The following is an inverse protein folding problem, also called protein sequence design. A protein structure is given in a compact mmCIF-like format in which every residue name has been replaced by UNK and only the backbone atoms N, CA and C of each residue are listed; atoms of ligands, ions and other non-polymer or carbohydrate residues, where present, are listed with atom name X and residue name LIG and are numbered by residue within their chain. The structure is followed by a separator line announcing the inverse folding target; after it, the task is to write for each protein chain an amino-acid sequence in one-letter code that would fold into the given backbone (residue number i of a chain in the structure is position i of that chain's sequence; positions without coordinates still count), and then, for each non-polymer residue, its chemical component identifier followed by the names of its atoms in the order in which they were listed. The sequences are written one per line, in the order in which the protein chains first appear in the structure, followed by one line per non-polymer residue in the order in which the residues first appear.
data_IF_978155811907
#
_entry.id   IF_978155811907
#
_cell.length_a   1.000
_cell.length_b   1.000
_cell.length_c   1.000
_cell.angle_alpha   90.00
_cell.angle_beta   90.00
_cell.angle_gamma   90.00
#
_symmetry.space_group_name_H-M   'P 1'
#
loop_
_entity.id
_entity.type
_entity.pdbx_description
1 polymer ?
#
# COMPACT_ATOMS: atom_id res chain seq x y z
N UNK A 1 0.48 -1.97 -4.33
CA UNK A 1 -0.74 -1.67 -3.96
C UNK A 1 -0.99 -3.02 -3.22
N UNK A 2 -1.67 -3.68 -2.07
CA UNK A 2 -1.72 -4.35 -1.53
C UNK A 2 -3.30 -5.21 -2.13
N UNK A 3 -4.36 -4.20 -2.02
CA UNK A 3 -5.65 -4.25 -2.15
C UNK A 3 -6.09 -4.65 -3.55
N UNK A 4 -5.42 -4.17 -4.61
CA UNK A 4 -5.28 -4.51 -5.51
C UNK A 4 -4.68 -5.88 -5.85
N UNK A 5 -3.92 -6.55 -5.80
CA UNK A 5 -3.14 -7.90 -5.45
C UNK A 5 -4.20 -8.46 -4.52
N UNK A 6 -5.00 -8.48 -3.79
CA UNK A 6 -5.55 -9.40 -2.69
C UNK A 6 -7.05 -9.70 -3.57
N UNK A 7 -7.55 -8.35 -3.82
CA UNK A 7 -8.48 -8.69 -4.38
C UNK A 7 -8.33 -9.33 -6.17
N UNK A 8 -7.68 -9.01 -6.27
CA UNK A 8 -7.03 -10.56 -7.85
C UNK A 8 -7.48 -11.60 -6.89
N UNK A 9 -6.27 -12.31 -6.46
CA UNK A 9 -5.89 -13.18 -5.56
C UNK A 9 -7.60 -13.96 -4.94
N UNK A 10 -8.43 -13.24 -4.11
CA UNK A 10 -9.58 -13.47 -3.54
C UNK A 10 -10.36 -13.40 -4.61
N UNK A 11 -10.50 -12.80 -5.51
CA UNK A 11 -12.08 -12.66 -6.88
C UNK A 11 -11.52 -14.27 -7.33
N UNK A 12 -10.46 -14.75 -7.66
CA UNK A 12 -10.01 -16.12 -8.33
C UNK A 12 -9.66 -17.23 -7.55
N UNK A 13 -10.16 -16.97 -6.20
CA UNK A 13 -9.87 -18.08 -5.31
C UNK A 13 -8.42 -18.53 -5.23
N UNK A 14 -7.40 -17.75 -5.27
CA UNK A 14 -6.17 -17.83 -5.66
C UNK A 14 -5.54 -18.14 -4.76
N UNK A 15 -4.72 -19.51 -3.90
CA UNK A 15 -3.84 -19.77 -3.21
C UNK A 15 -2.46 -19.88 -3.67
N UNK A 16 -1.70 -18.81 -3.15
CA UNK A 16 -0.66 -19.11 -3.37
C UNK A 16 0.47 -19.76 -2.41
N UNK A 17 1.27 -21.06 -3.04
CA UNK A 17 2.54 -21.97 -2.16
C UNK A 17 3.78 -20.57 -1.67
N UNK A 18 4.42 -21.29 -0.47
CA UNK A 18 5.33 -20.63 0.12
C UNK A 18 4.69 -19.67 1.07
N UNK A 19 3.31 -18.94 1.55
CA UNK A 19 3.06 -17.86 2.12
C UNK A 19 2.91 -16.88 1.15
N UNK A 20 3.06 -16.93 0.18
CA UNK A 20 3.22 -15.84 -1.05
C UNK A 20 2.05 -15.04 -1.21
N UNK A 21 1.15 -15.11 -0.72
CA UNK A 21 -0.32 -14.14 -0.24
C UNK A 21 0.49 -13.04 1.35
N UNK A 22 0.98 -13.58 1.98
CA UNK A 22 1.17 -13.16 2.82
C UNK A 22 2.31 -11.98 2.87
N UNK A 23 3.19 -12.71 2.11
CA UNK A 23 4.20 -11.42 1.88
C UNK A 23 4.15 -10.82 1.44
N UNK A 24 3.64 -10.72 -0.05
CA UNK A 24 3.09 -9.48 -0.70
C UNK A 24 2.13 -8.42 -0.06
N UNK A 25 1.32 -9.11 0.81
CA UNK A 25 0.73 -8.39 1.98
C UNK A 25 1.55 -7.58 2.63
N UNK A 26 2.10 -8.31 3.50
CA UNK A 26 3.73 -7.91 4.57
C UNK A 26 4.41 -6.38 3.58
N UNK A 27 5.05 -6.70 2.43
CA UNK A 27 5.70 -6.09 1.25
C UNK A 27 4.79 -4.73 1.19
N UNK A 28 3.27 -5.18 0.81
CA UNK A 28 2.63 -4.17 0.35
C UNK A 28 2.61 -3.34 1.37
N UNK A 29 1.51 -3.37 2.48
CA UNK A 29 1.57 -2.59 3.63
C UNK A 29 3.01 -1.97 4.19
N UNK A 30 3.91 -2.22 3.37
CA UNK A 30 5.14 -1.51 4.49
C UNK A 30 5.76 -0.80 3.30
N UNK A 31 5.53 -0.85 2.07
CA UNK A 31 6.26 0.35 0.69
C UNK A 31 5.45 1.23 1.11
N UNK A 32 4.26 1.61 1.10
CA UNK A 32 3.76 3.14 1.24
C UNK A 32 4.02 3.39 2.42
N UNK A 33 3.90 3.50 3.49
CA UNK A 33 5.06 4.39 4.71
C UNK A 33 6.38 4.92 4.15
N UNK A 34 6.89 4.25 3.55
CA UNK A 34 8.45 4.28 2.93
C UNK A 34 8.19 5.22 1.84
N UNK A 35 7.01 4.79 0.84
CA UNK A 35 6.40 5.76 -0.54
C UNK A 35 6.50 7.28 0.15
N UNK A 36 5.61 7.47 1.10
CA UNK A 36 5.55 8.20 1.60
C UNK A 36 6.22 9.47 2.26
N UNK A 37 7.46 8.91 3.25
CA UNK A 37 8.43 9.18 3.94
C UNK A 37 9.40 10.10 2.68
N UNK A 38 10.04 9.20 1.76
CA UNK A 38 10.45 9.79 0.45
C UNK A 38 9.94 10.56 -0.19
N UNK A 39 8.84 10.41 -0.61
CA UNK A 39 7.90 11.98 -1.04
C UNK A 39 7.85 12.71 -0.22
N UNK A 40 8.19 12.92 0.68
CA UNK A 40 8.01 14.28 1.72
C UNK A 40 9.43 14.99 1.53
N UNK A 41 10.38 13.95 1.44
CA UNK A 41 11.88 14.57 1.76
C UNK A 41 12.23 15.12 0.03
N UNK A 42 11.68 14.41 -0.70
CA UNK A 42 12.31 14.99 -2.01
C UNK A 42 11.19 16.21 -2.60
N UNK A 43 9.83 16.49 -1.75
CA UNK A 43 9.11 17.70 -1.83
C UNK A 43 9.69 19.08 -1.45
N UNK A 44 10.32 18.65 -0.27
CA UNK A 44 11.23 19.32 0.99
C UNK A 44 12.45 19.69 0.22
N UNK A 45 13.22 18.94 -0.64
CA UNK A 45 14.55 19.21 -1.24
C UNK A 45 14.30 20.08 -2.53
N UNK A 46 13.14 19.56 -3.08
CA UNK A 46 12.57 20.97 -3.98
C UNK A 46 12.26 22.06 -3.62
N UNK A 47 11.57 22.25 -2.79
CA UNK A 47 10.99 23.61 -2.52
C UNK A 47 11.52 24.71 -1.80
N UNK A 48 12.74 23.68 -0.97
CA UNK A 48 13.44 24.96 -0.07
C UNK A 48 15.18 24.90 -0.19
N UNK A 49 16.13 25.22 0.28
CA UNK A 49 17.49 24.74 0.45
C UNK A 49 17.27 24.33 1.84
N UNK A 50 17.14 22.71 1.73
CA UNK A 50 17.50 22.54 2.56
C UNK A 50 18.70 21.79 3.28
N UNK A 51 19.21 21.33 4.27
CA UNK A 51 19.97 21.03 5.08
C UNK A 51 20.16 19.31 5.00
N UNK A 52 21.22 18.80 4.65
CA UNK A 52 21.17 17.33 5.14
C UNK A 52 20.83 16.95 6.37
N UNK A 53 20.95 18.11 7.34
CA UNK A 53 20.69 17.41 8.67
C UNK A 53 18.82 17.69 8.75
N UNK A 54 18.52 18.80 8.07
CA UNK A 54 16.96 18.35 7.68
C UNK A 54 16.06 17.28 7.64
N UNK A 55 16.86 17.09 5.97
CA UNK A 55 16.41 15.63 5.42
C UNK A 55 16.31 14.71 6.72
N UNK A 56 17.85 14.03 7.41
CA UNK A 56 17.45 13.32 8.90
C UNK A 56 16.57 13.42 9.72
N UNK A 57 16.17 14.91 9.99
CA UNK A 57 15.34 15.74 10.96
C UNK A 57 13.79 15.16 10.52
N UNK A 58 13.62 15.41 9.27
CA UNK A 58 12.37 15.00 9.14
C UNK A 58 11.94 12.94 8.79
N UNK A 59 13.12 12.45 8.00
CA UNK A 59 13.45 11.36 7.61
C UNK A 59 13.06 10.81 9.56
N UNK A 60 13.85 10.93 10.71
CA UNK A 60 13.52 10.62 12.20
C UNK A 60 12.39 11.25 12.80
N UNK A 61 12.26 12.04 12.27
CA UNK A 61 10.44 12.49 12.80
C UNK A 61 9.35 11.85 12.04
N UNK A 62 9.44 11.18 11.11
CA UNK A 62 8.30 10.33 10.32
C UNK A 62 8.25 8.90 11.06
N UNK A 63 9.25 8.70 11.20
CA UNK A 63 9.97 7.08 11.65
C UNK A 63 9.31 7.28 13.10
N UNK A 64 9.96 7.70 14.25
CA UNK A 64 9.76 8.14 15.21
C UNK A 64 8.55 8.05 15.85
N UNK A 65 7.90 9.15 15.39
CA UNK A 65 6.67 9.68 15.58
C UNK A 65 5.12 8.87 15.24
N UNK A 66 5.10 8.46 13.75
CA UNK A 66 5.20 7.28 13.32
C UNK A 66 4.79 5.82 14.00
N UNK A 67 6.42 5.33 14.33
CA UNK A 67 6.11 4.04 15.53
C UNK A 67 5.56 4.43 16.88
N UNK A 68 6.05 5.58 17.36
CA UNK A 68 5.09 5.69 19.30
C UNK A 68 3.80 6.28 19.02
N UNK A 69 3.31 7.08 18.19
CA UNK A 69 1.79 6.85 17.95
C UNK A 69 1.12 5.84 17.54
N UNK A 70 1.64 4.38 17.04
CA UNK A 70 1.42 3.38 16.30
C UNK A 70 0.96 2.30 17.51
N UNK A 71 2.51 1.93 18.44
CA UNK A 71 2.29 1.50 19.03
C UNK A 71 1.71 1.95 20.88
N UNK A 72 1.27 3.47 21.12
CA UNK A 72 0.50 3.80 21.94
C UNK A 72 -0.95 3.97 21.43
N UNK A 73 -1.64 4.41 20.01
CA UNK A 73 -2.86 4.16 20.00
C UNK A 73 -3.12 1.93 20.13
N UNK A 74 -2.29 1.19 19.05
CA UNK A 74 -2.21 0.26 19.18
C UNK A 74 -2.29 -0.38 20.87
N UNK A 75 -1.84 0.39 21.71
CA UNK A 75 -1.99 -0.83 22.87
C UNK A 75 -3.02 0.10 23.86
N UNK A 76 -3.85 1.16 23.79
CA UNK A 76 -5.06 1.42 23.94
C UNK A 76 -6.10 0.91 23.16
N UNK A 77 -5.86 0.68 21.79
CA UNK A 77 -6.96 -0.11 21.28
C UNK A 77 -7.55 -1.28 21.82
N UNK A 78 -5.77 -1.94 21.86
CA UNK A 78 -6.53 -3.73 22.76
C UNK A 78 -7.24 -3.77 24.32
N UNK A 79 -6.55 -2.35 24.98
CA UNK A 79 -7.31 -2.38 26.19
C UNK A 79 -8.65 -2.02 25.91
N UNK A 80 -8.81 -1.09 25.19
CA UNK A 80 -10.62 -0.75 24.40
C UNK A 80 -11.59 -2.35 24.47
N UNK A 81 -10.95 -2.95 23.48
CA UNK A 81 -11.27 -4.30 23.26
C UNK A 81 -11.41 -5.18 24.22
N UNK A 82 -10.53 -5.52 25.28
CA UNK A 82 -10.20 -6.41 26.36
C UNK A 82 -10.99 -5.88 27.31
N UNK A 83 -11.49 -4.67 27.18
CA UNK A 83 -11.93 -4.17 28.98
C UNK A 83 -13.83 -4.40 28.05
N UNK A 84 -14.05 -3.77 27.32
CA UNK A 84 -15.53 -3.46 27.40
C UNK A 84 -15.95 -4.36 26.30
N UNK A 85 -15.52 -5.85 25.64
CA UNK A 85 -15.95 -6.49 25.03
C UNK A 85 -17.38 -6.73 24.56
N UNK A 86 -17.83 -7.03 25.74
CA UNK A 86 -19.51 -7.85 25.84
C UNK A 86 -20.55 -6.32 25.77
N UNK A 87 -20.10 -5.45 25.54
CA UNK A 87 -20.53 -3.84 25.53
C UNK A 87 -20.59 -3.37 24.18
N UNK A 88 -19.41 -3.53 23.22
CA UNK A 88 -18.92 -2.86 22.68
C UNK A 88 -19.72 -3.64 21.10
N UNK A 89 -19.99 -4.96 21.33
CA UNK A 89 -20.59 -6.10 20.18
C UNK A 89 -21.17 -4.81 19.28
N UNK A 90 -22.60 -4.30 19.82
CA UNK A 90 -23.09 -3.16 17.88
C UNK A 90 -22.42 -2.06 17.89
N UNK A 91 -20.98 -1.52 18.72
CA UNK A 91 -20.22 -0.38 18.66
C UNK A 91 -19.05 -0.68 17.98
N UNK A 92 -18.28 -1.92 17.76
CA UNK A 92 -17.10 -2.13 17.51
C UNK A 92 -16.72 -1.49 16.13
N UNK A 93 -17.23 -1.58 15.70
CA UNK A 93 -17.05 -1.43 13.91
C UNK A 93 -17.26 0.20 14.06
N UNK A 94 -17.64 1.17 14.79
CA UNK A 94 -17.93 2.02 15.01
C UNK A 94 -16.60 2.77 15.88
N UNK A 95 -15.85 2.06 16.53
CA UNK A 95 -14.36 1.93 17.44
C UNK A 95 -13.32 1.59 16.75
N UNK A 96 -13.50 0.93 15.74
CA UNK A 96 -12.41 0.39 14.79
C UNK A 96 -12.36 1.50 13.77
N UNK A 97 -12.99 1.93 13.10
CA UNK A 97 -13.02 3.23 12.28
C UNK A 97 -12.16 4.52 12.92
N UNK A 98 -12.94 4.72 14.06
CA UNK A 98 -12.48 6.01 14.55
C UNK A 98 -10.79 5.55 15.20
N UNK A 99 -10.82 4.26 15.37
CA UNK A 99 -8.92 4.06 15.85
C UNK A 99 -8.40 4.08 14.68
N UNK A 100 -8.77 4.12 13.02
CA UNK A 100 -8.37 3.56 12.13
C UNK A 100 -7.99 5.12 11.41
N UNK A 101 -8.61 5.84 11.60
CA UNK A 101 -8.62 7.77 11.80
C UNK A 101 -7.45 8.17 12.83
N UNK A 102 -7.85 8.00 13.76
CA UNK A 102 -6.69 8.68 15.22
C UNK A 102 -5.33 7.88 14.65
N UNK A 103 -5.11 6.69 13.93
CA UNK A 103 -3.96 5.96 13.45
C UNK A 103 -3.48 6.49 12.40
N UNK A 104 -3.87 7.27 11.70
CA UNK A 104 -3.49 8.11 10.50
C UNK A 104 -3.00 9.58 11.25
N UNK A 105 -4.21 9.96 11.45
CA UNK A 105 -4.53 11.47 12.15
C UNK A 105 -3.32 12.47 13.06
N UNK A 106 -3.71 11.43 13.92
CA UNK A 106 -2.59 12.18 15.17
C UNK A 106 -1.28 11.64 14.40
N UNK A 107 -0.14 10.83 14.10
CA UNK A 107 0.87 11.41 14.50
C UNK A 107 1.07 12.54 12.60
N UNK A 108 0.67 11.95 12.23
CA UNK A 108 0.70 13.42 10.67
C UNK A 108 0.23 14.71 11.43
N UNK A 109 -0.70 14.95 12.48
CA UNK A 109 -0.73 16.19 13.08
C UNK A 109 0.72 16.56 14.13
N UNK A 110 1.67 15.25 14.63
CA UNK A 110 2.87 15.83 14.99
C UNK A 110 4.18 15.74 13.92
N UNK A 111 4.19 15.83 12.82
CA UNK A 111 5.10 15.34 11.46
C UNK A 111 5.56 14.24 11.71
N UNK A 112 4.82 13.13 11.79
CA UNK A 112 5.17 11.60 11.99
C UNK A 112 4.20 11.11 10.46
N UNK A 113 4.64 9.85 10.55
CA UNK A 113 4.32 9.25 9.17
C UNK A 113 3.17 8.07 9.45
N UNK A 114 1.67 8.88 9.01
CA UNK A 114 0.48 8.06 9.40
C UNK A 114 0.45 6.47 8.88
N UNK A 115 0.80 6.65 8.27
CA UNK A 115 1.00 5.07 7.35
C UNK A 115 1.51 3.88 8.13
N UNK A 116 2.76 4.47 9.29
CA UNK A 116 3.29 3.63 9.99
C UNK A 116 2.72 3.19 11.07
N UNK A 117 2.14 4.29 11.83
CA UNK A 117 1.02 4.18 12.61
C UNK A 117 0.19 3.30 12.54
N UNK A 118 -1.15 3.66 11.20
CA UNK A 118 -2.03 2.76 11.03
C UNK A 118 -1.40 1.37 10.63
N UNK A 119 -0.40 1.07 10.12
CA UNK A 119 -0.13 0.29 9.62
C UNK A 119 0.25 -1.00 11.25
N UNK A 120 0.96 -0.55 12.33
CA UNK A 120 1.70 -0.76 13.22
C UNK A 120 0.05 -1.61 13.95
N UNK A 121 -0.88 -0.83 14.25
CA UNK A 121 -2.32 -0.59 14.79
C UNK A 121 -2.57 -1.62 14.15
N UNK A 122 -3.03 -1.82 12.73
CA UNK A 122 -3.37 -3.16 11.87
C UNK A 122 -3.22 -4.15 12.44
N UNK A 123 -1.67 -4.27 12.59
CA UNK A 123 -0.84 -5.23 12.58
C UNK A 123 -1.07 -5.86 13.70
N UNK A 124 -1.43 -4.80 14.98
CA UNK A 124 -1.66 -5.63 16.53
C UNK A 124 -2.91 -6.01 16.75
N UNK A 125 -3.96 -5.17 16.32
CA UNK A 125 -5.49 -5.44 15.85
C UNK A 125 -5.93 -6.83 15.32
N UNK A 126 -4.85 -7.00 14.13
CA UNK A 126 -5.20 -8.56 13.12
C UNK A 126 -4.91 -9.80 14.00
N UNK A 127 -3.68 -9.17 15.05
CA UNK A 127 -3.33 -10.69 15.50
C UNK A 127 -4.14 -10.81 17.33
N UNK A 128 -5.02 -10.08 18.06
CA UNK A 128 -5.86 -10.27 18.77
C UNK A 128 -7.08 -10.63 18.86
N UNK A 129 -7.64 -11.54 19.54
CA UNK A 129 -9.04 -12.17 19.34
C UNK A 129 -9.69 -10.97 19.52
N UNK A 130 -10.98 -10.46 19.38
CA UNK A 130 -12.03 -9.61 18.42
C UNK A 130 -13.29 -10.01 18.90
N UNK A 131 -14.15 -9.84 19.10
CA UNK A 131 -15.78 -10.23 18.82
C UNK A 131 -16.02 -10.40 17.63
N UNK A 132 -16.91 -11.01 16.78
CA UNK A 132 -17.10 -10.60 15.67
C UNK A 132 -16.37 -10.18 14.29
N UNK A 133 -15.03 -10.98 14.59
CA UNK A 133 -13.55 -10.43 13.85
C UNK A 133 -13.88 -10.16 12.39
N UNK A 134 -14.65 -11.46 12.26
CA UNK A 134 -15.26 -11.95 11.08
C UNK A 134 -15.79 -10.67 10.09
N UNK A 135 -17.07 -10.32 10.67
CA UNK A 135 -17.69 -8.98 10.62
C UNK A 135 -17.46 -7.81 10.13
N UNK A 136 -16.57 -7.90 11.09
CA UNK A 136 -15.19 -6.51 11.08
C UNK A 136 -14.01 -6.63 10.07
N UNK A 137 -13.72 -7.88 9.53
CA UNK A 137 -13.07 -7.81 8.21
C UNK A 137 -13.69 -7.41 6.96
N UNK A 138 -15.30 -8.32 6.68
CA UNK A 138 -15.64 -8.17 5.77
C UNK A 138 -16.04 -6.56 5.73
N UNK A 139 -16.72 -5.56 6.88
CA UNK A 139 -16.92 -4.62 6.46
C UNK A 139 -15.97 -3.72 6.16
N UNK A 140 -14.69 -4.38 6.87
CA UNK A 140 -13.50 -3.11 6.05
C UNK A 140 -13.48 -3.75 4.73
N UNK A 141 -13.34 -4.75 4.21
CA UNK A 141 -13.01 -4.91 2.92
C UNK A 141 -14.02 -4.22 1.92
N UNK A 142 -15.28 -4.52 2.31
CA UNK A 142 -16.14 -3.43 1.90
C UNK A 142 -16.20 -2.34 1.72
N UNK A 143 -15.64 -1.55 2.50
CA UNK A 143 -15.22 0.22 2.56
C UNK A 143 -13.78 0.28 2.12
N UNK A 144 -12.73 -0.69 2.00
CA UNK A 144 -11.62 -0.01 0.96
C UNK A 144 -12.02 -0.59 -0.48
N UNK A 145 -12.91 -1.47 -0.69
CA UNK A 145 -13.17 -1.47 -2.49
C UNK A 145 -14.30 -0.08 -2.53
N UNK A 146 -14.84 0.03 -1.76
CA UNK A 146 -15.90 1.37 -2.18
C UNK A 146 -14.72 2.63 -2.54
N UNK A 147 -14.10 2.69 -1.26
CA UNK A 147 -13.10 4.29 -1.31
C UNK A 147 -12.32 4.19 -2.59
N UNK A 148 -11.62 2.73 -2.60
CA UNK A 148 -10.64 2.67 -4.11
C UNK A 148 -11.77 2.38 -5.30
N UNK A 149 -12.73 2.25 -5.59
CA UNK A 149 -13.43 2.52 -6.76
C UNK A 149 -13.53 4.37 -6.43
N UNK A 150 -14.24 4.71 -5.88
CA UNK A 150 -14.59 6.25 -5.78
C UNK A 150 -13.33 7.22 -5.78
N UNK A 151 -11.92 6.68 -5.80
CA UNK A 151 -10.90 7.38 -5.76
C UNK A 151 -10.55 6.97 -6.73
N UNK A 152 -10.70 5.94 -7.71
CA UNK A 152 -10.27 5.74 -8.82
C UNK A 152 -11.02 6.60 -9.98
N UNK A 153 -12.03 6.26 -9.71
CA UNK A 153 -13.66 7.55 -10.45
C UNK A 153 -12.77 8.99 -10.56
N UNK A 154 -12.58 9.49 -8.78
CA UNK A 154 -12.05 11.07 -8.91
C UNK A 154 -10.88 11.30 -9.37
N UNK A 155 -9.94 10.49 -9.60
CA UNK A 155 -8.98 10.72 -10.57
C UNK A 155 -9.09 10.65 -11.82
N UNK A 156 -10.00 9.65 -12.28
CA UNK A 156 -10.49 9.98 -13.67
C UNK A 156 -11.05 11.02 -14.06
N UNK A 157 -11.21 11.80 -13.40
CA UNK A 157 -11.93 12.92 -13.69
C UNK A 157 -10.88 13.99 -13.79
N UNK A 158 -9.70 13.98 -12.69
CA UNK A 158 -8.42 15.07 -12.99
C UNK A 158 -7.79 14.76 -14.09
N UNK A 159 -7.78 13.73 -14.88
CA UNK A 159 -7.13 13.11 -15.85
C UNK A 159 -7.67 13.96 -17.32
N UNK A 160 -6.85 14.21 -17.74
CA UNK A 160 -7.49 15.19 -19.15
C UNK A 160 -6.48 14.23 -20.35
N UNK A 161 -7.57 13.53 -21.20
CA UNK A 161 -7.03 12.55 -21.99
C UNK A 161 -6.48 13.15 -23.34
N UNK A 162 -6.58 14.54 -23.47
CA UNK A 162 -6.10 15.25 -24.54
C UNK A 162 -3.84 15.31 -24.32
N UNK A 163 -4.15 15.09 -23.16
CA UNK A 163 -2.61 14.78 -22.70
C UNK A 163 -1.28 13.27 -22.58
N UNK A 164 -2.47 12.54 -22.12
CA UNK A 164 -1.87 11.33 -22.15
C UNK A 164 -1.73 10.99 -23.18
N UNK A 165 -1.61 10.83 -24.97
CA UNK A 165 -0.94 10.39 -25.73
C UNK A 165 0.84 11.16 -25.99
N UNK A 166 0.84 12.05 -25.42
CA UNK A 166 2.20 12.62 -25.76
C UNK A 166 2.96 12.44 -24.03
N UNK A 167 2.49 12.00 -22.74
CA UNK A 167 3.25 11.15 -21.75
C UNK A 167 3.20 10.02 -22.06
N UNK A 168 2.61 9.43 -22.91
CA UNK A 168 2.57 8.05 -23.02
C UNK A 168 4.47 7.32 -23.16
N UNK A 169 4.75 7.60 -24.05
CA UNK A 169 6.11 7.02 -24.30
C UNK A 169 6.88 6.94 -22.98
N UNK A 170 6.82 8.14 -22.29
CA UNK A 170 7.90 8.23 -20.88
C UNK A 170 7.53 7.34 -20.10
N UNK A 171 5.73 7.68 -19.84
CA UNK A 171 4.92 6.72 -18.94
C UNK A 171 5.71 4.99 -18.92
N UNK A 172 5.27 4.47 -20.35
CA UNK A 172 5.89 2.92 -20.57
C UNK A 172 7.28 2.91 -20.37
N UNK A 173 8.16 3.97 -20.83
CA UNK A 173 9.27 3.59 -20.69
C UNK A 173 10.01 3.01 -19.38
N UNK A 174 8.97 4.06 -18.24
CA UNK A 174 9.38 4.22 -16.90
C UNK A 174 8.68 2.71 -16.31
N UNK A 175 7.54 2.35 -16.94
CA UNK A 175 6.85 1.10 -16.41
C UNK A 175 7.14 0.03 -16.55
N UNK A 176 7.81 0.02 -18.03
CA UNK A 176 8.67 -1.19 -18.41
C UNK A 176 9.91 -1.31 -17.52
N UNK A 177 11.44 -0.08 -17.13
CA UNK A 177 11.90 -0.33 -16.60
C UNK A 177 11.68 -0.60 -15.12
N UNK A 178 10.92 -0.23 -14.32
CA UNK A 178 10.61 -0.61 -13.06
C UNK A 178 9.99 -1.84 -13.08
N UNK A 179 9.04 -2.66 -13.70
CA UNK A 179 8.57 -4.22 -13.96
C UNK A 179 9.43 -4.53 -14.48
N UNK A 180 10.60 -4.64 -15.16
CA UNK A 180 11.02 -5.40 -16.10
C UNK A 180 12.74 -5.75 -15.09
N UNK A 181 13.08 -4.36 -15.07
CA UNK A 181 14.53 -4.65 -14.18
C UNK A 181 14.64 -3.80 -12.65
N UNK A 182 14.18 -2.91 -12.39
CA UNK A 182 14.24 -2.21 -10.61
C UNK A 182 13.66 -3.57 -10.04
N UNK A 183 12.17 -3.98 -9.94
CA UNK A 183 11.71 -4.81 -9.25
C UNK A 183 12.05 -6.04 -9.50
N UNK A 184 12.58 -6.83 -10.47
CA UNK A 184 12.71 -7.97 -10.29
C UNK A 184 14.27 -8.18 -9.61
N UNK A 185 15.09 -6.91 -10.18
CA UNK A 185 16.44 -6.53 -9.23
C UNK A 185 16.75 -6.86 -8.00
N UNK A 186 15.29 -5.78 -7.23
CA UNK A 186 15.77 -5.96 -5.57
C UNK A 186 14.69 -6.95 -4.95
N UNK A 187 13.31 -7.71 -5.72
CA UNK A 187 13.08 -9.07 -5.42
C UNK A 187 13.95 -9.83 -5.22
N UNK A 188 15.31 -10.15 -6.01
CA UNK A 188 15.70 -10.78 -6.33
C UNK A 188 16.87 -11.12 -5.58
N UNK A 189 17.83 -9.98 -5.23
CA UNK A 189 18.61 -9.76 -3.94
C UNK A 189 18.04 -10.15 -3.23
N UNK A 190 17.03 -9.79 -2.63
CA UNK A 190 16.67 -9.90 -0.74
C UNK A 190 15.95 -11.20 -0.99
N UNK A 191 15.62 -11.62 -1.93
CA UNK A 191 14.61 -13.42 -1.75
C UNK A 191 15.77 -14.39 -1.81
N UNK A 192 16.78 -13.82 -2.24
CA UNK A 192 17.84 -14.81 -2.73
C UNK A 192 18.61 -15.02 -1.42
N UNK A 193 18.69 -14.19 -0.87
CA UNK A 193 19.54 -14.17 0.67
C UNK A 193 18.77 -15.29 1.42
N UNK A 194 17.46 -15.37 1.93
CA UNK A 194 16.59 -16.45 2.02
C UNK A 194 16.41 -17.52 1.35
N UNK A 195 16.97 -17.89 0.38
CA UNK A 195 16.78 -19.26 -0.43
C UNK A 195 15.54 -19.67 -1.15
N UNK A 196 15.07 -18.38 -1.28
CA UNK A 196 13.64 -18.81 -1.93
C UNK A 196 13.19 -19.16 -3.01
N UNK A 197 12.63 -20.06 -3.76
CA UNK A 197 12.19 -20.60 -4.73
C UNK A 197 12.23 -19.91 -6.08
N UNK A 198 13.05 -19.88 -7.09
CA UNK A 198 13.16 -18.80 -8.55
C UNK A 198 11.63 -18.41 -9.03
N UNK A 199 10.61 -19.41 -8.88
CA UNK A 199 9.37 -19.58 -8.76
C UNK A 199 8.45 -18.23 -8.25
N UNK A 200 8.63 -18.23 -6.80
CA UNK A 200 8.63 -17.47 -6.11
C UNK A 200 8.97 -15.90 -6.37
N UNK A 201 10.33 -15.59 -6.17
CA UNK A 201 10.69 -15.04 -6.84
C UNK A 201 10.43 -14.24 -8.31
N UNK A 202 9.74 -14.74 -9.26
CA UNK A 202 9.33 -14.33 -10.40
C UNK A 202 7.68 -13.67 -10.03
N UNK A 203 7.04 -14.67 -9.39
CA UNK A 203 5.78 -14.38 -8.94
C UNK A 203 5.76 -13.11 -8.83
N UNK A 204 6.28 -12.84 -7.03
CA UNK A 204 6.61 -11.34 -6.41
C UNK A 204 6.90 -10.43 -7.21
N UNK A 205 7.76 -10.55 -7.95
CA UNK A 205 8.30 -9.78 -8.89
C UNK A 205 7.67 -9.08 -9.77
N UNK A 206 6.54 -10.18 -10.52
CA UNK A 206 5.92 -9.50 -11.21
C UNK A 206 4.46 -8.72 -10.59
N UNK A 207 4.29 -9.21 -9.34
CA UNK A 207 2.88 -9.17 -8.51
C UNK A 207 3.31 -7.37 -7.58
N UNK A 208 4.01 -6.49 -8.40
CA UNK A 208 3.84 -5.49 -8.09
C UNK A 208 3.11 -4.03 -8.42
N UNK A 209 2.02 -4.40 -8.28
CA UNK A 209 0.86 -3.78 -8.67
C UNK A 209 1.21 -2.34 -8.03
N UNK A 210 0.58 -1.38 -8.97
CA UNK A 210 0.72 -0.41 -8.62
C UNK A 210 -0.88 0.59 -8.71
N UNK A 211 -0.98 1.32 -7.43
CA UNK A 211 -2.48 1.27 -7.32
C UNK A 211 -2.66 3.06 -7.11
N UNK A 212 -4.13 3.29 -6.31
CA UNK A 212 -4.32 4.39 -6.12
C UNK A 212 -3.63 5.24 -5.46
N UNK A 213 -2.80 4.67 -4.15
CA UNK A 213 -1.69 5.06 -3.53
C UNK A 213 -0.69 6.27 -4.17
N UNK A 214 0.04 5.38 -5.53
CA UNK A 214 0.92 6.03 -6.03
C UNK A 214 0.46 7.46 -6.51
N UNK A 215 -0.77 7.20 -7.23
CA UNK A 215 -1.12 8.66 -7.85
C UNK A 215 -2.13 9.67 -6.86
N UNK A 216 -2.01 9.48 -5.85
CA UNK A 216 -2.40 10.00 -4.66
C UNK A 216 -0.66 11.18 -4.22
N UNK A 217 0.54 10.30 -3.87
CA UNK A 217 1.33 10.87 -3.94
C UNK A 217 1.74 11.56 -5.16
N UNK A 218 1.43 11.28 -6.28
CA UNK A 218 1.71 12.33 -7.78
C UNK A 218 1.10 13.63 -7.56
N UNK A 219 -0.40 13.50 -6.95
CA UNK A 219 -0.87 14.38 -6.50
C UNK A 219 -0.29 15.66 -5.73
N UNK A 220 0.08 14.67 -4.55
CA UNK A 220 1.21 15.85 -3.88
C UNK A 220 2.03 16.47 -4.05
N UNK A 221 2.73 16.12 -5.03
CA UNK A 221 4.17 16.72 -6.19
C UNK A 221 3.36 17.93 -6.70
N UNK A 222 1.61 17.96 -7.40
CA UNK A 222 1.08 19.00 -8.01
C UNK A 222 0.61 20.00 -7.22
N UNK A 223 0.34 19.35 -6.10
CA UNK A 223 -0.45 20.87 -4.96
C UNK A 223 0.81 21.04 -3.92
N UNK A 224 1.90 20.98 -4.44
CA UNK A 224 3.34 21.02 -3.69
C UNK A 224 3.99 22.40 -4.24
N UNK A 225 4.32 23.72 -3.14
CA UNK A 225 4.92 24.75 -4.17
C UNK A 225 6.60 24.26 -4.92
N UNK A 226 6.31 22.58 -4.81
CA UNK A 226 7.86 22.19 -6.33
C UNK A 226 7.34 22.21 -7.23
N UNK A 227 8.43 23.54 -7.49
CA UNK A 227 8.04 23.31 -9.40
C UNK A 227 8.70 21.55 -10.34
N UNK A 228 7.05 21.73 -10.59
CA UNK A 228 8.04 20.47 -11.90
C UNK A 228 7.83 20.43 -13.26
N UNK A 229 8.89 20.61 -14.25
CA UNK A 229 8.17 20.79 -15.51
C UNK A 229 7.95 20.06 -16.08
N UNK A 230 7.59 18.80 -15.24
CA UNK A 230 6.91 17.29 -16.14
C UNK A 230 5.54 17.33 -15.41
N UNK A 231 4.53 16.78 -16.09
CA UNK A 231 2.96 16.15 -15.25
C UNK A 231 3.07 14.91 -15.02
N UNK A 232 3.99 15.35 -13.78
CA UNK A 232 3.95 14.22 -12.74
C UNK A 232 2.66 13.14 -12.65
N UNK A 233 1.40 13.83 -12.46
CA UNK A 233 0.23 13.23 -12.25
C UNK A 233 -0.19 12.42 -13.41
N UNK A 234 -0.19 13.31 -14.51
CA UNK A 234 -0.43 12.11 -15.68
C UNK A 234 0.83 11.12 -16.14
N UNK A 235 1.86 11.10 -16.06
CA UNK A 235 2.55 9.96 -16.41
C UNK A 235 2.59 9.02 -14.88
N UNK A 236 2.09 8.92 -13.78
CA UNK A 236 2.07 8.55 -12.81
C UNK A 236 0.73 7.68 -13.39
N UNK A 237 -0.21 8.29 -13.58
CA UNK A 237 -1.87 7.90 -14.18
C UNK A 237 -1.70 7.16 -15.17
N UNK A 238 -1.19 6.58 -16.01
CA UNK A 238 -0.43 6.41 -17.23
C UNK A 238 0.37 4.66 -16.68
N UNK A 239 1.19 4.89 -15.31
CA UNK A 239 1.82 3.47 -15.28
C UNK A 239 1.16 3.23 -14.50
N UNK A 240 0.08 3.77 -13.40
CA UNK A 240 -1.11 2.42 -13.03
C UNK A 240 -2.07 2.32 -13.89
N UNK A 241 -2.58 2.30 -14.62
CA UNK A 241 -3.97 2.22 -15.71
C UNK A 241 -2.76 1.23 -16.47
N UNK A 242 -1.82 1.04 -17.10
CA UNK A 242 -0.73 0.02 -17.76
C UNK A 242 -0.08 -1.29 -16.58
N UNK A 243 -0.09 -0.72 -15.05
CA UNK A 243 0.18 -1.89 -14.06
C UNK A 243 -1.21 -2.78 -14.40
N UNK A 244 -2.34 -2.09 -13.90
CA UNK A 244 -3.36 -2.52 -13.18
C UNK A 244 -4.03 -3.66 -14.75
N UNK A 245 -4.25 -3.01 -15.89
CA UNK A 245 -4.47 -3.33 -17.26
C UNK A 245 -3.38 -4.85 -17.27
N UNK A 246 -2.35 -4.41 -17.27
CA UNK A 246 -2.02 -5.44 -17.77
C UNK A 246 -0.81 -6.62 -16.63
N UNK A 247 -0.73 -6.31 -15.70
CA UNK A 247 -0.03 -7.28 -14.72
C UNK A 247 -1.20 -7.80 -13.62
N UNK A 248 -2.05 -7.00 -14.01
CA UNK A 248 -3.32 -7.26 -12.92
C UNK A 248 -4.04 -8.55 -13.61
N UNK A 249 -4.31 -8.50 -15.13
CA UNK A 249 -4.69 -9.57 -15.63
C UNK A 249 -4.00 -10.52 -15.60
N UNK A 250 -2.65 -10.58 -16.36
CA UNK A 250 -1.42 -11.76 -16.43
C UNK A 250 -0.89 -12.56 -14.94
N UNK A 251 -1.66 -12.29 -13.76
CA UNK A 251 -1.11 -12.31 -12.39
C UNK A 251 -1.71 -13.36 -12.28
N UNK A 252 -2.62 -13.89 -12.59
CA UNK A 252 -3.81 -14.96 -12.10
C UNK A 252 -3.02 -16.24 -13.20
N UNK A 253 -2.76 -15.97 -14.38
CA UNK A 253 -2.15 -16.79 -15.51
C UNK A 253 -0.90 -16.95 -15.10
N UNK A 254 0.21 -16.40 -14.53
CA UNK A 254 1.58 -16.23 -14.55
C UNK A 254 1.64 -17.68 -13.06
N UNK A 255 0.66 -17.05 -12.00
CA UNK A 255 0.73 -17.95 -11.02
C UNK A 255 0.40 -19.06 -11.18
N UNK A 256 -0.21 -19.83 -12.04
CA UNK A 256 -0.50 -20.96 -12.87
C UNK A 256 0.22 -21.34 -14.02
N UNK A 257 1.01 -20.74 -14.53
CA UNK A 257 2.12 -20.81 -15.21
C UNK A 257 3.28 -21.69 -14.35
N UNK A 258 3.68 -20.76 -13.69
CA UNK A 258 4.58 -21.18 -12.46
C UNK A 258 4.38 -22.32 -11.19
N UNK A 259 3.06 -22.49 -11.58
CA UNK A 259 2.88 -23.51 -10.70
C UNK A 259 2.85 -23.24 -9.24
N UNK A 260 2.59 -22.30 -8.84
CA UNK A 260 2.69 -21.57 -7.45
C UNK A 260 0.99 -21.38 -6.78
N UNK A 261 0.26 -21.91 -8.07
CA UNK A 261 -1.16 -22.41 -6.76
C UNK A 261 -1.09 -23.45 -5.53
N UNK A 262 -1.59 -23.61 -4.96
CA UNK A 262 -1.51 -24.36 -3.64
C UNK A 262 -3.17 -24.85 -3.69
N UNK A 263 -3.43 -26.12 -4.77
CA UNK A 263 -4.94 -27.10 -4.46
C UNK A 263 -4.70 -27.45 -3.40
N UNK A 264 -4.10 -27.43 -2.71
CA UNK A 264 -4.78 -27.91 -1.26
C UNK A 264 -5.08 -27.19 0.06
N UNK A 265 -5.26 -26.25 0.09
CA UNK A 265 -5.64 -25.28 1.14
C UNK A 265 -7.06 -24.56 0.42
N UNK A 266 -8.19 -24.96 0.93
CA UNK A 266 -9.35 -23.90 0.12
C UNK A 266 -9.03 -23.00 1.61
N UNK A 267 -8.98 -21.52 1.06
CA UNK A 267 -9.09 -20.42 2.06
C UNK A 267 -10.26 -20.87 2.95
N UNK A 268 -10.43 -21.78 4.57
CA UNK A 268 -11.01 -21.46 5.36
C UNK A 268 -10.76 -19.75 5.98
N UNK A 269 -11.60 -19.09 5.55
CA UNK A 269 -11.77 -17.78 6.13
C UNK A 269 -12.91 -17.77 7.48
#
# INVERSE_FOLDING_TARGET
DAASVFSILRSKQLNLKYKSASLLELESGSNDPWAYTLTVIILSLMSQNISIQDIFSIAFSQIVFGLIFGAVIAYISVKIFDSFQSELSGMATLIMVAIAILSYALPSYFNGNGYISAYIVGIVLGNIEIEDKKGLVHFFDGIVELFQMFLFFLLGLLAFPSQIPSLLGDALWIALFITFLARPAAVWLIMKIFHRPFQQILLVSFAGLRGATSIVFAIMVTVSSAYTKNDIFHIVFCIVLLSIAIQGTLLPYLAKYLSMIDEKLYMSF
#
